data_IF_201952397089
#
_entry.id   IF_201952397089
#
_cell.length_a   1.000
_cell.length_b   1.000
_cell.length_c   1.000
_cell.angle_alpha   90.00
_cell.angle_beta   90.00
_cell.angle_gamma   90.00
#
_symmetry.space_group_name_H-M   'P 1'
#
loop_
_entity.id
_entity.type
_entity.pdbx_description
1 polymer ?
#
# COMPACT_ATOMS: atom_id res chain seq x y z
N UNK A 1 14.05 8.53 9.47
CA UNK A 1 13.48 7.52 8.75
C UNK A 1 12.27 8.57 8.49
N UNK A 2 11.71 8.08 7.42
CA UNK A 2 10.66 8.52 6.80
C UNK A 2 9.88 7.53 6.40
N UNK A 3 7.97 8.16 6.90
CA UNK A 3 6.99 7.51 6.69
C UNK A 3 5.99 8.05 5.18
N UNK A 4 6.19 7.30 4.74
CA UNK A 4 4.79 7.58 3.64
C UNK A 4 3.42 7.70 3.86
N UNK A 5 2.72 8.15 3.90
CA UNK A 5 1.03 7.65 4.33
C UNK A 5 0.41 7.95 3.20
N UNK A 6 -0.37 6.75 1.89
CA UNK A 6 -1.42 6.98 0.97
C UNK A 6 -2.42 6.64 1.83
N UNK A 7 -3.96 7.69 0.89
CA UNK A 7 -4.98 7.78 1.62
C UNK A 7 -5.58 7.42 -0.11
N UNK A 8 -6.70 6.19 -0.09
CA UNK A 8 -7.37 6.23 -1.29
C UNK A 8 -9.27 6.13 -0.75
N UNK A 9 -9.76 6.61 -1.58
CA UNK A 9 -11.17 6.65 -1.19
C UNK A 9 -11.79 5.98 -2.11
N UNK A 10 -12.43 4.71 -1.74
CA UNK A 10 -13.35 3.64 -2.40
C UNK A 10 -14.67 4.03 -2.31
N UNK A 11 -15.56 3.31 -3.20
CA UNK A 11 -16.83 3.17 -3.06
C UNK A 11 -17.37 2.58 -1.53
N UNK A 12 -18.78 2.98 -1.53
CA UNK A 12 -19.09 2.86 -0.38
C UNK A 12 -19.14 1.29 -0.11
N UNK A 13 -18.88 0.31 0.90
CA UNK A 13 -18.44 -0.79 1.53
C UNK A 13 -17.71 -1.59 0.88
N UNK A 14 -16.96 -1.26 0.13
CA UNK A 14 -15.87 -1.66 -1.12
C UNK A 14 -14.55 -2.04 0.00
N UNK A 15 -14.42 -1.06 1.03
CA UNK A 15 -13.19 -1.02 1.95
C UNK A 15 -12.55 -2.47 2.43
N UNK A 16 -13.70 -3.32 2.54
CA UNK A 16 -13.10 -5.33 3.50
C UNK A 16 -12.70 -5.97 1.79
N UNK A 17 -13.34 -5.78 0.96
CA UNK A 17 -13.14 -6.48 -0.41
C UNK A 17 -11.95 -6.40 -0.54
N UNK A 18 -11.52 -4.72 -1.28
CA UNK A 18 -10.06 -4.48 -1.29
C UNK A 18 -8.71 -4.64 -0.41
N UNK A 19 -9.27 -4.67 1.49
CA UNK A 19 -8.14 -5.03 2.14
C UNK A 19 -8.08 -6.79 1.93
N UNK A 20 -8.85 -7.49 1.34
CA UNK A 20 -9.05 -9.08 1.71
C UNK A 20 -8.03 -9.44 0.48
N UNK A 21 -8.56 -8.27 -1.01
CA UNK A 21 -7.49 -8.89 -2.62
C UNK A 21 -6.14 -8.34 -2.39
N UNK A 22 -5.97 -7.07 -1.07
CA UNK A 22 -4.55 -6.83 -0.99
C UNK A 22 -3.85 -8.02 -0.83
N UNK A 23 -4.29 -8.43 0.80
CA UNK A 23 -3.92 -9.16 1.06
C UNK A 23 -3.14 -10.71 1.14
N UNK A 24 -4.11 -11.06 0.15
CA UNK A 24 -4.25 -11.91 -0.82
C UNK A 24 -3.38 -12.39 -1.97
N UNK A 25 -3.03 -10.66 -3.15
CA UNK A 25 -2.24 -10.58 -3.85
C UNK A 25 -1.59 -9.76 -3.56
N UNK A 26 -1.68 -8.84 -3.31
CA UNK A 26 -0.69 -7.32 -3.37
C UNK A 26 0.31 -7.65 -2.35
N UNK A 27 0.19 -7.88 -1.09
CA UNK A 27 0.44 -7.98 0.20
C UNK A 27 2.47 -8.95 -0.33
N UNK A 28 2.00 -9.70 -0.89
CA UNK A 28 3.17 -10.41 -0.82
C UNK A 28 3.75 -9.81 -2.11
N UNK A 29 3.67 -9.28 -2.95
CA UNK A 29 4.73 -9.09 -3.65
C UNK A 29 5.43 -7.23 -3.16
N UNK A 30 4.31 -6.36 -2.51
CA UNK A 30 4.69 -5.18 -2.85
C UNK A 30 5.33 -5.23 -1.14
N UNK A 31 4.98 -6.41 -0.16
CA UNK A 31 5.60 -6.30 0.75
C UNK A 31 7.63 -6.73 0.77
N UNK A 32 8.29 -7.15 0.30
CA UNK A 32 9.33 -7.47 -0.15
C UNK A 32 10.20 -6.37 -0.75
N UNK A 33 9.48 -5.61 -2.03
CA UNK A 33 9.83 -4.86 -2.67
C UNK A 33 9.84 -3.76 -1.58
N UNK A 34 8.80 -3.11 -0.74
CA UNK A 34 8.86 -2.07 -0.49
C UNK A 34 9.68 -1.57 0.77
N UNK A 35 9.43 -3.25 1.18
CA UNK A 35 10.07 -3.61 2.84
C UNK A 35 9.54 -3.49 3.78
N UNK A 36 9.24 -2.30 4.34
CA UNK A 36 8.84 -1.79 5.83
C UNK A 36 7.67 -1.21 5.92
N UNK A 37 6.56 -2.10 5.71
CA UNK A 37 4.91 -2.08 6.22
C UNK A 37 5.43 -1.48 7.23
N UNK A 38 4.57 0.11 8.10
CA UNK A 38 3.98 0.48 8.88
C UNK A 38 2.59 0.14 9.22
N UNK A 39 1.96 0.19 8.36
CA UNK A 39 0.49 -0.35 8.76
C UNK A 39 -0.37 -0.05 7.23
N UNK A 40 -1.43 -1.08 7.64
CA UNK A 40 -2.80 -0.84 6.35
C UNK A 40 -4.10 -0.81 7.12
N UNK A 41 -4.45 0.39 6.95
CA UNK A 41 -5.95 0.55 7.77
C UNK A 41 -6.69 0.78 6.79
N UNK A 42 -8.49 0.51 7.19
CA UNK A 42 -9.46 1.27 7.06
C UNK A 42 -10.42 2.02 7.98
N UNK A 43 -11.01 2.54 7.50
CA UNK A 43 -11.09 3.94 8.66
C UNK A 43 -12.86 3.86 8.75
N UNK A 44 -12.49 3.63 10.48
CA UNK A 44 -13.94 3.01 11.26
C UNK A 44 -14.44 4.46 11.73
N UNK A 45 -13.63 5.22 12.83
CA UNK A 45 -14.37 6.57 12.51
C UNK A 45 -13.47 7.96 12.01
N UNK A 46 -14.15 8.89 11.10
CA UNK A 46 -13.58 9.82 10.46
C UNK A 46 -14.37 9.61 8.93
N UNK A 47 -13.44 10.50 7.95
CA UNK A 47 -14.29 10.24 6.85
C UNK A 47 -14.49 8.82 6.42
N UNK A 48 -15.39 7.90 5.93
CA UNK A 48 -15.67 6.72 5.86
C UNK A 48 -15.27 6.26 4.29
N UNK A 49 -14.96 5.14 4.16
CA UNK A 49 -14.52 4.74 3.00
C UNK A 49 -13.11 4.53 2.36
N UNK A 50 -12.50 5.30 3.40
CA UNK A 50 -10.81 5.51 2.87
C UNK A 50 -9.67 4.03 3.49
N UNK A 51 -9.18 3.92 2.68
CA UNK A 51 -7.65 3.34 3.12
C UNK A 51 -6.65 3.95 3.37
N UNK A 52 -6.13 3.52 4.25
CA UNK A 52 -4.69 4.38 4.70
C UNK A 52 -3.96 3.48 4.51
N UNK A 53 -2.55 3.57 3.98
CA UNK A 53 -1.67 2.45 3.92
C UNK A 53 -0.26 3.49 4.21
N UNK A 54 0.60 2.68 5.18
CA UNK A 54 1.89 3.45 5.57
C UNK A 54 3.37 2.82 5.10
N UNK A 55 4.37 3.13 4.41
CA UNK A 55 5.23 2.36 4.50
C UNK A 55 6.58 3.71 5.20
N UNK A 56 7.74 2.76 6.05
CA UNK A 56 8.86 3.68 5.84
C UNK A 56 10.13 3.14 5.59
N UNK A 57 11.11 4.44 5.02
CA UNK A 57 12.11 4.38 4.61
C UNK A 57 13.03 5.04 5.13
N UNK A 58 14.00 4.59 4.76
CA UNK A 58 15.80 5.21 5.55
C UNK A 58 16.12 6.77 5.01
N UNK A 59 15.25 7.05 3.68
CA UNK A 59 15.65 8.57 2.88
C UNK A 59 14.45 8.07 1.89
N UNK A 60 14.29 9.47 1.22
CA UNK A 60 13.81 9.52 0.08
C UNK A 60 14.24 9.15 -1.22
N UNK A 61 15.64 8.71 -1.33
CA UNK A 61 16.14 8.15 -2.16
C UNK A 61 16.23 6.56 -2.09
N UNK A 62 15.88 6.40 -1.14
CA UNK A 62 15.53 4.76 -0.74
C UNK A 62 14.27 4.45 -1.42
N UNK A 63 13.20 5.34 -0.95
CA UNK A 63 11.99 5.43 -1.15
C UNK A 63 11.60 5.37 -2.97
N UNK A 64 12.43 5.99 -3.57
CA UNK A 64 12.44 5.74 -5.05
C UNK A 64 12.83 4.69 -5.32
N UNK A 65 14.23 4.11 -5.30
CA UNK A 65 14.54 3.03 -5.30
C UNK A 65 13.82 1.89 -5.29
N UNK A 66 13.00 1.91 -4.43
CA UNK A 66 12.21 0.55 -4.48
C UNK A 66 10.58 0.88 -5.18
N UNK A 67 10.18 2.10 -5.19
CA UNK A 67 9.30 2.20 -5.75
C UNK A 67 9.27 1.99 -7.05
N UNK A 68 10.70 2.34 -7.67
CA UNK A 68 11.09 1.89 -9.42
C UNK A 68 11.01 0.81 -9.18
N UNK A 69 11.56 -0.01 -8.22
CA UNK A 69 12.19 -1.50 -8.26
C UNK A 69 10.09 -2.45 -8.38
N UNK A 70 9.41 -1.77 -7.65
CA UNK A 70 7.97 -1.96 -7.66
C UNK A 70 6.87 -2.29 -9.01
N UNK A 71 7.16 -0.52 -9.53
CA UNK A 71 6.73 -0.54 -10.78
C UNK A 71 7.08 -1.39 -11.87
N UNK A 72 8.51 -1.47 -11.66
CA UNK A 72 9.14 -2.55 -13.12
C UNK A 72 9.16 -3.94 -12.72
N UNK A 73 8.37 -4.29 -11.64
CA UNK A 73 8.01 -5.72 -11.26
C UNK A 73 6.41 -6.45 -12.34
N UNK A 74 7.09 -7.07 -13.12
CA UNK A 74 5.55 -7.59 -13.85
C UNK A 74 4.44 -8.19 -12.99
N UNK A 75 4.90 -8.90 -12.31
CA UNK A 75 3.62 -9.17 -11.26
C UNK A 75 2.78 -8.06 -10.84
N UNK A 76 3.35 -7.17 -10.15
CA UNK A 76 2.95 -5.44 -9.85
C UNK A 76 1.86 -5.12 -10.59
N UNK A 77 2.40 -4.96 -11.81
CA UNK A 77 1.82 -4.11 -12.83
C UNK A 77 0.46 -5.70 -13.36
N UNK A 78 0.73 -6.49 -13.60
CA UNK A 78 -0.23 -7.60 -13.31
C UNK A 78 -1.74 -7.68 -12.56
N UNK A 79 -1.23 -7.32 -10.83
CA UNK A 79 -2.34 -7.49 -10.03
C UNK A 79 -2.95 -5.97 -9.95
N UNK A 80 -2.54 -4.70 -10.37
CA UNK A 80 -3.20 -3.33 -10.26
C UNK A 80 -4.15 -3.06 -11.62
#
# INVERSE_FOLDING_TARGET
>A
MIVEQRTYTLHPGQHLKYLDTYEKEGLEIQRPILGNLVGYFFTDIGPLNQIVHMWGYESLDERAIRRKKLFGYEGWRAYV
#
